data_IF_616678694826
#
_entry.id   IF_616678694826
#
_cell.length_a   1.000
_cell.length_b   1.000
_cell.length_c   1.000
_cell.angle_alpha   90.00
_cell.angle_beta   90.00
_cell.angle_gamma   90.00
#
_symmetry.space_group_name_H-M   'P 1'
#
loop_
_entity.id
_entity.type
_entity.pdbx_description
1 polymer ?
#
# COMPACT_ATOMS: atom_id res chain seq x y z
N UNK A 1 -3.09 7.79 -34.06
CA UNK A 1 -3.25 9.01 -32.51
C UNK A 1 -2.88 8.10 -31.40
N UNK A 2 -2.57 8.86 -30.41
CA UNK A 2 -2.11 8.42 -28.97
C UNK A 2 -2.48 7.56 -28.57
N UNK A 3 -4.13 7.38 -28.44
CA UNK A 3 -4.76 6.49 -28.01
C UNK A 3 -4.98 4.91 -28.44
N UNK A 4 -4.35 4.73 -29.82
CA UNK A 4 -4.63 3.89 -30.53
C UNK A 4 -2.87 3.20 -30.06
N UNK A 5 -2.15 4.23 -30.58
CA UNK A 5 -0.61 3.71 -29.72
C UNK A 5 -0.45 2.62 -28.62
N UNK A 6 -1.16 3.64 -27.18
CA UNK A 6 -1.63 3.15 -26.15
C UNK A 6 -2.17 1.69 -25.94
N UNK A 7 -3.30 1.19 -26.63
CA UNK A 7 -4.05 0.02 -27.32
C UNK A 7 -3.37 -1.21 -27.48
N UNK A 8 -2.45 -0.75 -28.83
CA UNK A 8 -1.43 -1.32 -29.21
C UNK A 8 -0.07 -1.84 -28.07
N UNK A 9 0.34 -1.20 -27.34
CA UNK A 9 1.29 -0.93 -26.23
C UNK A 9 0.83 -2.23 -25.41
N UNK A 10 -0.44 -1.76 -24.72
CA UNK A 10 -1.19 -2.95 -24.08
C UNK A 10 -0.99 -4.27 -24.57
N UNK A 11 -1.63 -4.56 -25.55
CA UNK A 11 -1.74 -5.86 -26.54
C UNK A 11 -0.43 -6.35 -26.15
N UNK A 12 0.78 -5.68 -27.11
CA UNK A 12 2.05 -6.33 -26.86
C UNK A 12 2.80 -6.88 -25.35
N UNK A 13 2.46 -6.04 -24.36
CA UNK A 13 2.78 -5.96 -22.86
C UNK A 13 1.94 -7.30 -22.60
N UNK A 14 0.55 -7.78 -23.09
CA UNK A 14 -0.36 -8.81 -22.44
C UNK A 14 0.51 -10.07 -22.92
N UNK A 15 0.74 -10.11 -24.68
CA UNK A 15 1.52 -11.40 -24.81
C UNK A 15 2.55 -11.16 -24.72
N UNK A 16 3.53 -10.74 -24.58
CA UNK A 16 5.00 -10.75 -23.56
C UNK A 16 4.79 -11.48 -22.21
N UNK A 17 3.78 -11.48 -21.66
CA UNK A 17 3.49 -11.89 -20.69
C UNK A 17 3.25 -13.54 -20.61
N UNK A 18 2.49 -14.04 -21.58
CA UNK A 18 1.95 -15.41 -22.12
C UNK A 18 2.69 -15.79 -22.87
N UNK A 19 3.92 -15.39 -23.55
CA UNK A 19 4.50 -15.78 -24.63
C UNK A 19 5.95 -16.63 -23.75
N UNK A 20 5.94 -18.12 -24.12
CA UNK A 20 6.91 -19.08 -22.99
C UNK A 20 8.21 -18.76 -23.41
N UNK A 21 8.90 -17.88 -24.75
CA UNK A 21 9.96 -17.40 -25.16
C UNK A 21 10.71 -16.26 -24.44
N UNK A 22 9.59 -15.54 -23.41
CA UNK A 22 9.92 -14.14 -23.28
C UNK A 22 11.21 -14.76 -21.52
N UNK A 23 12.10 -13.76 -21.33
CA UNK A 23 13.14 -13.93 -20.14
C UNK A 23 11.88 -13.99 -19.26
N UNK A 24 12.41 -14.02 -17.94
CA UNK A 24 11.96 -13.96 -16.61
C UNK A 24 12.08 -12.46 -16.01
N UNK A 25 13.47 -12.14 -16.41
CA UNK A 25 13.80 -10.27 -16.89
C UNK A 25 12.73 -9.51 -17.61
N UNK A 26 12.39 -9.75 -18.72
CA UNK A 26 11.33 -9.39 -19.57
C UNK A 26 10.11 -9.49 -18.85
N UNK A 27 9.71 -10.61 -18.67
CA UNK A 27 8.46 -10.12 -17.65
C UNK A 27 8.60 -9.43 -16.52
N UNK A 28 9.45 -9.52 -15.31
CA UNK A 28 9.45 -8.59 -14.73
C UNK A 28 9.22 -6.83 -15.02
N UNK A 29 10.05 -6.63 -16.45
CA UNK A 29 9.82 -5.25 -16.80
C UNK A 29 8.92 -5.03 -17.30
N UNK A 30 8.13 -5.62 -17.87
CA UNK A 30 6.36 -5.58 -18.41
C UNK A 30 5.67 -5.78 -17.49
N UNK A 31 5.92 -6.44 -16.40
CA UNK A 31 5.15 -6.26 -14.69
C UNK A 31 5.07 -4.82 -14.29
N UNK A 32 6.12 -4.62 -14.12
CA UNK A 32 6.58 -2.76 -13.76
C UNK A 32 6.20 -2.13 -14.31
N UNK A 33 6.07 -2.14 -15.60
CA UNK A 33 5.91 -0.77 -16.29
C UNK A 33 3.68 -1.14 -16.03
N UNK A 34 3.44 -2.34 -16.47
CA UNK A 34 2.08 -2.01 -16.01
C UNK A 34 1.32 -1.82 -14.90
N UNK A 35 2.24 -1.99 -13.44
CA UNK A 35 2.36 -1.24 -12.35
C UNK A 35 2.04 -0.02 -12.27
N UNK A 36 3.04 0.64 -12.85
CA UNK A 36 3.10 2.00 -12.77
C UNK A 36 2.31 3.08 -13.42
N UNK A 37 1.36 2.49 -14.66
CA UNK A 37 0.96 2.98 -15.15
C UNK A 37 -0.16 3.70 -15.08
N UNK A 38 -1.19 3.59 -14.22
CA UNK A 38 -1.98 4.30 -13.79
C UNK A 38 -3.31 4.01 -14.57
N UNK A 39 -3.76 3.09 -15.23
CA UNK A 39 -4.67 2.95 -15.90
C UNK A 39 -5.65 1.98 -15.56
N UNK A 40 -7.07 1.50 -15.88
CA UNK A 40 -7.51 0.78 -15.59
C UNK A 40 -7.50 -0.85 -16.80
N UNK A 41 -7.19 -0.36 -17.56
CA UNK A 41 -6.46 -1.38 -18.96
C UNK A 41 -5.39 -2.06 -18.39
N UNK A 42 -4.67 -2.07 -17.68
CA UNK A 42 -3.27 -1.94 -16.85
C UNK A 42 -3.39 -2.79 -16.01
N UNK A 43 -4.41 -2.44 -15.10
CA UNK A 43 -4.67 -3.32 -13.59
C UNK A 43 -5.36 -4.70 -14.27
N UNK A 44 -6.39 -4.58 -15.14
CA UNK A 44 -6.95 -5.88 -15.88
C UNK A 44 -6.46 -6.95 -16.29
N UNK A 45 -5.36 -6.04 -16.90
CA UNK A 45 -4.19 -7.68 -17.89
C UNK A 45 -3.27 -7.95 -16.10
N UNK A 46 -2.78 -7.06 -15.45
CA UNK A 46 -2.54 -7.47 -14.27
C UNK A 46 -3.07 -8.49 -13.38
N UNK A 47 -4.81 -8.11 -13.14
CA UNK A 47 -5.31 -8.95 -12.72
C UNK A 47 -5.57 -10.66 -13.30
N UNK A 48 -6.20 -10.43 -14.38
CA UNK A 48 -6.13 -11.48 -15.28
C UNK A 48 -4.89 -12.81 -15.02
N UNK A 49 -4.08 -12.03 -15.48
CA UNK A 49 -2.36 -12.61 -15.24
C UNK A 49 -1.84 -13.06 -14.26
N UNK A 50 -2.41 -12.56 -13.11
CA UNK A 50 -2.18 -13.03 -11.25
C UNK A 50 -3.23 -14.36 -11.22
N UNK A 51 -4.07 -14.85 -12.08
CA UNK A 51 -4.61 -15.86 -11.61
C UNK A 51 -4.32 -16.83 -11.78
N UNK A 52 -3.37 -17.03 -13.23
CA UNK A 52 -2.61 -18.06 -13.41
C UNK A 52 -1.09 -17.67 -13.50
N UNK A 53 -0.41 -17.08 -12.75
CA UNK A 53 1.09 -16.22 -13.33
C UNK A 53 2.19 -17.37 -13.52
N UNK A 54 3.35 -17.10 -14.18
CA UNK A 54 3.93 -18.23 -14.57
C UNK A 54 4.71 -17.79 -13.64
N UNK A 55 5.18 -19.03 -12.81
CA UNK A 55 5.56 -19.58 -11.12
C UNK A 55 7.02 -19.14 -10.95
N UNK A 56 7.72 -18.48 -12.05
CA UNK A 56 9.13 -17.81 -11.77
C UNK A 56 8.83 -16.50 -12.05
N UNK A 57 7.54 -16.00 -12.02
CA UNK A 57 7.44 -14.05 -11.30
C UNK A 57 6.05 -14.24 -11.16
N UNK A 58 5.20 -15.36 -10.23
CA UNK A 58 4.70 -15.01 -9.55
C UNK A 58 4.11 -14.08 -8.59
N UNK A 59 5.34 -14.37 -7.73
CA UNK A 59 5.74 -13.02 -6.85
C UNK A 59 5.38 -11.44 -7.02
N UNK A 60 6.26 -11.48 -8.27
CA UNK A 60 6.35 -10.22 -9.26
C UNK A 60 4.89 -9.81 -9.93
N UNK A 61 4.16 -10.84 -10.12
CA UNK A 61 3.03 -10.32 -10.67
C UNK A 61 1.87 -10.11 -9.64
N UNK A 62 1.66 -10.82 -8.48
CA UNK A 62 1.09 -10.14 -7.31
C UNK A 62 1.01 -8.71 -6.58
N UNK A 63 2.77 -8.50 -6.86
CA UNK A 63 3.29 -7.24 -5.91
C UNK A 63 2.78 -6.04 -7.33
N UNK A 64 2.62 -6.24 -8.30
CA UNK A 64 2.57 -5.72 -9.24
C UNK A 64 0.71 -5.09 -9.55
N UNK A 65 -0.10 -6.11 -8.95
CA UNK A 65 -1.42 -6.28 -9.22
C UNK A 65 -1.48 -5.11 -7.52
N UNK A 66 -1.17 -5.68 -6.81
CA UNK A 66 -1.43 -4.68 -5.44
C UNK A 66 -0.67 -3.16 -5.83
N UNK A 67 -0.02 -2.80 -6.16
CA UNK A 67 0.63 -1.37 -6.70
C UNK A 67 -0.14 -0.67 -7.96
N UNK A 68 -0.74 -1.41 -8.43
CA UNK A 68 -1.25 -0.96 -9.50
C UNK A 68 -2.78 -0.73 -8.78
N UNK A 69 -3.18 -1.37 -7.83
CA UNK A 69 -4.31 -1.09 -7.07
C UNK A 69 -4.74 0.00 -6.56
N UNK A 70 -3.71 -0.16 -5.59
CA UNK A 70 -3.29 1.52 -4.80
C UNK A 70 -2.67 2.78 -5.38
N UNK A 71 -2.36 2.81 -6.75
CA UNK A 71 -2.00 3.92 -7.26
C UNK A 71 -3.49 3.96 -8.16
N UNK A 72 -4.45 2.96 -8.25
CA UNK A 72 -6.03 3.50 -8.90
C UNK A 72 -6.58 4.12 -8.04
N UNK A 73 -6.64 3.87 -6.82
CA UNK A 73 -7.39 3.78 -5.63
C UNK A 73 -7.28 5.29 -5.07
N UNK A 74 -6.24 5.60 -5.07
CA UNK A 74 -4.55 6.92 -4.57
C UNK A 74 -5.54 7.94 -5.74
N UNK A 75 -5.49 7.92 -6.57
CA UNK A 75 -5.80 8.83 -7.83
C UNK A 75 -7.67 8.83 -7.83
N UNK A 76 -8.26 7.92 -7.25
CA UNK A 76 -9.98 8.00 -7.27
C UNK A 76 -10.29 8.59 -5.61
N UNK A 77 -9.31 8.62 -4.71
CA UNK A 77 -9.70 9.37 -3.37
C UNK A 77 -9.07 10.35 -2.83
N UNK A 78 -8.14 11.08 -3.82
CA UNK A 78 -7.17 12.13 -3.47
C UNK A 78 -6.29 11.65 -2.14
N UNK A 79 -6.15 10.65 -2.15
CA UNK A 79 -5.28 10.23 -0.44
C UNK A 79 -4.06 10.06 -0.89
N UNK A 80 -2.74 10.52 -0.09
CA UNK A 80 -1.55 10.30 -0.20
C UNK A 80 -0.74 8.75 -0.22
N UNK A 81 -1.00 7.94 -0.71
CA UNK A 81 -0.04 7.03 -0.55
C UNK A 81 1.46 6.99 -1.22
N UNK A 82 2.16 6.03 -1.12
CA UNK A 82 3.73 5.73 -0.90
C UNK A 82 3.63 4.33 -1.72
N UNK A 83 3.91 4.32 -3.24
CA UNK A 83 4.19 3.56 -4.15
C UNK A 83 5.06 2.31 -3.93
N UNK A 84 4.50 1.39 -4.20
CA UNK A 84 5.34 -0.13 -3.84
C UNK A 84 6.62 -0.22 -4.75
N UNK A 85 7.32 -1.19 -4.01
CA UNK A 85 8.58 -1.57 -4.56
C UNK A 85 8.87 -3.21 -3.93
N UNK A 86 10.06 -3.44 -4.69
CA UNK A 86 10.30 -4.62 -3.90
C UNK A 86 11.07 -4.72 -2.69
N UNK A 87 11.61 -3.98 -2.13
CA UNK A 87 12.37 -3.19 -1.38
C UNK A 87 12.15 -3.98 0.16
N UNK A 88 11.27 -4.21 0.62
CA UNK A 88 10.27 -4.25 1.87
C UNK A 88 10.23 -6.13 1.77
N UNK A 89 9.90 -6.85 0.86
CA UNK A 89 9.98 -7.82 0.25
C UNK A 89 8.54 -8.58 0.58
N UNK A 90 8.61 -9.60 1.26
CA UNK A 90 7.30 -10.43 1.81
C UNK A 90 7.35 -12.25 2.64
N UNK A 91 6.89 -12.69 2.79
CA UNK A 91 6.77 -13.99 3.33
C UNK A 91 5.94 -15.10 3.08
N UNK A 92 6.19 -16.33 2.52
CA UNK A 92 5.30 -17.02 1.52
C UNK A 92 4.00 -16.01 0.98
N UNK A 93 2.70 -16.18 0.51
CA UNK A 93 2.17 -15.59 -0.36
C UNK A 93 1.65 -14.24 0.69
N UNK A 94 2.54 -12.97 1.66
CA UNK A 94 2.09 -12.52 2.07
C UNK A 94 3.31 -11.29 2.01
N UNK A 95 2.50 -10.14 1.70
CA UNK A 95 3.62 -9.20 1.16
C UNK A 95 4.22 -7.82 2.71
N UNK A 96 5.38 -7.69 2.54
CA UNK A 96 5.69 -6.63 4.04
C UNK A 96 5.56 -4.93 3.42
N UNK A 97 4.90 -4.33 4.33
CA UNK A 97 4.58 -3.11 4.68
C UNK A 97 4.89 -2.25 5.24
N UNK A 98 5.17 -1.39 5.18
CA UNK A 98 5.73 -0.22 6.38
C UNK A 98 4.20 0.72 6.01
N UNK A 99 4.00 1.47 7.32
CA UNK A 99 2.64 2.12 7.67
C UNK A 99 2.57 3.29 8.75
N UNK A 100 2.85 4.57 8.59
CA UNK A 100 3.04 5.57 9.17
C UNK A 100 1.30 6.22 9.23
N UNK A 101 0.91 6.13 10.72
CA UNK A 101 -0.38 7.06 11.04
C UNK A 101 -0.51 7.92 12.03
N UNK A 102 -0.90 9.27 11.55
CA UNK A 102 -0.50 10.45 12.40
C UNK A 102 -2.27 10.39 13.41
N UNK A 103 -2.09 11.40 14.35
CA UNK A 103 -3.16 11.35 15.06
C UNK A 103 -3.89 12.39 14.86
N UNK A 104 -4.95 12.64 14.60
CA UNK A 104 -5.37 13.58 14.25
C UNK A 104 -4.97 15.29 14.87
N UNK A 105 -5.03 16.25 14.35
CA UNK A 105 -4.69 17.58 14.25
C UNK A 105 -3.17 17.47 15.20
N UNK A 106 -2.53 16.23 15.01
CA UNK A 106 -1.29 16.38 15.68
C UNK A 106 -1.27 16.35 17.21
N UNK A 107 -2.19 16.38 17.52
CA UNK A 107 -2.37 15.77 19.35
C UNK A 107 -1.91 14.52 19.66
N UNK A 108 -0.91 14.95 21.13
CA UNK A 108 -0.47 13.72 21.44
C UNK A 108 -1.94 12.92 22.17
N UNK A 109 -1.15 11.59 21.71
CA UNK A 109 -2.23 10.52 22.36
C UNK A 109 -2.10 10.21 23.71
N UNK A 110 -3.34 10.14 24.38
CA UNK A 110 -3.63 9.70 25.46
C UNK A 110 -3.30 8.20 25.98
N UNK A 111 -2.97 8.38 27.58
CA UNK A 111 -2.64 6.77 27.57
C UNK A 111 -3.78 5.96 27.10
N UNK A 112 -4.99 6.28 26.74
CA UNK A 112 -6.05 4.98 26.86
C UNK A 112 -6.29 5.04 25.50
N UNK A 113 -5.48 6.04 24.60
CA UNK A 113 -5.44 6.06 23.20
C UNK A 113 -4.50 4.77 22.75
N UNK A 114 -3.47 5.06 23.16
CA UNK A 114 -2.35 4.07 22.97
C UNK A 114 -2.82 2.63 23.21
N UNK A 115 -3.36 2.60 24.45
CA UNK A 115 -3.84 1.18 24.79
C UNK A 115 -5.23 0.58 23.91
N UNK A 116 -5.80 1.33 23.31
CA UNK A 116 -6.75 1.15 22.28
C UNK A 116 -6.00 1.10 21.14
N UNK A 117 -4.98 1.47 20.37
CA UNK A 117 -4.44 0.99 19.15
C UNK A 117 -3.48 -0.41 19.64
N UNK A 118 -2.95 -0.92 20.62
CA UNK A 118 -2.59 -2.08 21.03
C UNK A 118 -3.59 -3.24 21.15
N UNK A 119 -4.76 -3.09 21.07
CA UNK A 119 -5.53 -3.77 21.46
C UNK A 119 -6.29 -4.03 20.47
N UNK A 120 -6.53 -2.77 19.38
CA UNK A 120 -7.58 -3.27 17.87
C UNK A 120 -6.77 -3.34 16.50
N UNK A 121 -5.89 -2.92 16.73
CA UNK A 121 -4.61 -3.28 15.60
C UNK A 121 -3.85 -4.76 15.72
N UNK A 122 -3.60 -5.36 16.49
CA UNK A 122 -3.46 -6.56 16.03
C UNK A 122 -4.91 -8.07 16.21
N UNK A 123 -5.77 -7.52 16.79
CA UNK A 123 -7.17 -7.80 16.43
C UNK A 123 -7.67 -7.77 15.14
N UNK A 124 -7.99 -6.86 14.89
CA UNK A 124 -8.33 -6.03 13.27
C UNK A 124 -7.50 -7.07 12.37
N UNK A 125 -6.43 -6.71 12.36
CA UNK A 125 -5.52 -7.44 11.09
C UNK A 125 -5.18 -8.57 11.17
N UNK A 126 -5.06 -9.21 12.74
CA UNK A 126 -5.06 -10.93 12.39
C UNK A 126 -6.14 -11.24 11.87
N UNK A 127 -7.68 -11.22 12.06
CA UNK A 127 -8.58 -11.36 11.25
C UNK A 127 -8.98 -11.21 9.87
N UNK A 128 -8.50 -10.50 9.36
CA UNK A 128 -7.58 -10.14 7.86
C UNK A 128 -6.60 -10.97 7.52
N UNK A 129 -6.38 -11.52 8.35
CA UNK A 129 -5.11 -12.71 7.93
C UNK A 129 -3.64 -12.19 7.85
N UNK A 130 -3.64 -10.93 8.40
CA UNK A 130 -2.49 -10.20 8.43
C UNK A 130 -1.29 -10.44 9.52
N UNK A 131 -0.48 -10.40 9.41
CA UNK A 131 0.59 -10.59 10.36
C UNK A 131 1.56 -9.01 10.95
N UNK A 132 1.47 -9.13 12.35
CA UNK A 132 2.16 -7.53 12.55
C UNK A 132 3.69 -8.31 13.24
N UNK A 133 4.33 -7.39 12.29
CA UNK A 133 6.06 -7.85 12.71
C UNK A 133 6.23 -6.86 14.10
N UNK A 134 6.06 -5.60 13.51
CA UNK A 134 6.21 -4.21 14.76
C UNK A 134 5.01 -3.21 14.69
N UNK A 135 4.95 -3.03 15.73
CA UNK A 135 4.34 -1.96 16.56
C UNK A 135 4.58 -0.93 17.22
N UNK A 136 4.74 0.64 16.55
CA UNK A 136 5.28 1.39 17.43
C UNK A 136 4.39 2.68 17.85
N UNK A 137 4.48 3.15 18.98
CA UNK A 137 3.62 4.20 18.96
C UNK A 137 3.95 5.25 19.37
N UNK A 138 4.23 6.17 18.76
CA UNK A 138 5.11 7.68 19.36
C UNK A 138 3.88 8.64 19.73
N UNK A 139 4.54 10.04 20.17
CA UNK A 139 3.65 10.25 20.59
C UNK A 139 2.68 11.27 19.76
N UNK A 140 3.21 11.36 18.74
CA UNK A 140 1.86 12.10 17.73
C UNK A 140 1.48 10.99 16.60
N UNK A 141 2.07 10.34 16.53
CA UNK A 141 1.81 8.95 15.44
C UNK A 141 2.36 7.54 15.42
N UNK A 142 1.90 6.75 15.03
CA UNK A 142 2.04 5.16 14.98
C UNK A 142 3.25 4.73 14.22
N UNK A 143 3.85 3.73 13.81
CA UNK A 143 4.32 3.27 12.85
C UNK A 143 3.75 1.82 12.75
N UNK A 144 3.61 0.77 11.37
CA UNK A 144 3.26 -0.23 11.98
C UNK A 144 4.12 -0.92 10.82
N UNK A 145 4.81 -2.03 10.95
CA UNK A 145 5.38 -2.58 9.82
C UNK A 145 4.66 -4.55 10.08
N UNK A 146 4.19 -5.26 9.01
CA UNK A 146 2.82 -6.21 8.39
C UNK A 146 3.41 -6.50 7.69
N UNK A 147 2.96 -8.29 7.38
CA UNK A 147 2.49 -9.10 6.51
C UNK A 147 1.01 -9.02 6.27
N UNK A 148 0.78 -8.79 5.04
CA UNK A 148 -0.56 -8.78 4.49
C UNK A 148 -0.96 -9.91 3.53
N UNK A 149 -1.87 -11.15 3.23
CA UNK A 149 -2.01 -11.41 2.25
C UNK A 149 -2.04 -10.73 0.84
N UNK A 150 -1.41 -11.49 -0.45
CA UNK A 150 -1.47 -10.26 -1.54
C UNK A 150 -2.52 -10.18 -2.10
N UNK A 151 -3.39 -10.89 -1.93
CA UNK A 151 -4.98 -10.59 -2.62
C UNK A 151 -5.67 -9.95 -1.68
N UNK A 152 -5.23 -9.71 -0.45
CA UNK A 152 -5.73 -8.73 0.67
C UNK A 152 -5.87 -6.92 -0.05
N UNK A 153 -7.47 -6.36 0.53
CA UNK A 153 -7.44 -5.21 0.05
C UNK A 153 -6.90 -4.60 1.19
N UNK A 154 -5.53 -4.15 1.42
CA UNK A 154 -4.78 -3.47 1.93
C UNK A 154 -5.62 -2.28 2.92
N UNK A 155 -6.16 -0.82 1.76
CA UNK A 155 -6.91 0.27 2.19
C UNK A 155 -7.83 -0.26 3.07
N UNK A 156 -8.66 -1.34 2.82
CA UNK A 156 -9.79 -1.66 3.55
C UNK A 156 -9.77 -2.27 4.88
N UNK A 157 -8.75 -2.97 4.73
CA UNK A 157 -7.67 -3.56 6.35
C UNK A 157 -7.74 -2.19 6.85
N UNK A 158 -6.76 -1.43 6.69
CA UNK A 158 -6.58 -0.76 7.47
C UNK A 158 -7.65 0.90 8.07
N UNK A 159 -8.69 1.23 7.00
CA UNK A 159 -9.49 2.06 6.99
C UNK A 159 -10.40 0.86 8.34
N UNK A 160 -10.70 -0.22 7.83
CA UNK A 160 -11.09 -0.48 9.34
C UNK A 160 -11.04 -0.60 10.81
N UNK A 161 -9.99 -0.72 11.01
CA UNK A 161 -9.23 -0.99 12.20
C UNK A 161 -8.81 0.43 12.73
N UNK A 162 -8.63 1.39 12.09
CA UNK A 162 -8.66 3.19 12.29
C UNK A 162 -9.91 3.03 12.28
N UNK A 163 -11.02 3.02 11.83
CA UNK A 163 -12.20 3.27 12.06
C UNK A 163 -12.56 2.52 13.62
N UNK A 164 -12.41 1.60 13.93
CA UNK A 164 -12.66 1.13 14.82
C UNK A 164 -12.06 1.37 16.27
N UNK A 165 -10.66 2.21 16.13
CA UNK A 165 -9.77 2.99 17.58
C UNK A 165 -10.79 4.08 17.63
N UNK A 166 -11.13 4.99 16.17
CA UNK A 166 -11.75 5.85 16.59
C UNK A 166 -13.19 5.83 16.97
N UNK A 167 -13.53 4.72 17.64
CA UNK A 167 -14.92 4.40 17.85
C UNK A 167 -14.55 5.12 19.45
N UNK A 168 -13.51 4.96 20.05
CA UNK A 168 -12.94 5.60 21.38
C UNK A 168 -12.65 7.14 21.78
N UNK A 169 -12.82 7.97 20.39
CA UNK A 169 -12.65 8.95 20.35
C UNK A 169 -12.11 9.01 18.84
N UNK A 170 -12.09 10.62 18.21
CA UNK A 170 -11.64 10.62 16.94
C UNK A 170 -10.06 10.93 16.98
N UNK A 171 -9.14 9.99 16.78
CA UNK A 171 -7.73 10.23 17.48
C UNK A 171 -6.69 10.32 16.60
N UNK A 172 -6.86 9.15 15.50
CA UNK A 172 -5.94 8.47 14.29
C UNK A 172 -6.74 8.70 13.23
N UNK A 173 -5.32 9.22 12.45
CA UNK A 173 -5.79 9.95 10.87
C UNK A 173 -6.17 8.95 9.96
N UNK A 174 -7.43 9.34 9.46
CA UNK A 174 -7.69 8.26 8.33
C UNK A 174 -6.92 8.49 6.67
N UNK A 175 -6.00 9.26 6.78
CA UNK A 175 -4.97 9.51 5.78
C UNK A 175 -3.89 8.95 6.41
N UNK A 176 -3.27 8.00 5.74
CA UNK A 176 -1.71 7.17 6.16
C UNK A 176 -0.39 7.64 5.37
N UNK A 177 0.00 7.03 5.28
CA UNK A 177 1.43 6.74 4.64
C UNK A 177 1.71 5.40 4.21
N UNK A 178 1.30 4.91 3.14
CA UNK A 178 2.01 3.23 3.03
C UNK A 178 3.11 2.88 2.20
N UNK A 179 4.23 2.12 2.15
CA UNK A 179 4.95 1.63 1.02
C UNK A 179 5.16 0.58 1.44
N UNK A 180 6.07 -0.19 0.61
CA UNK A 180 6.71 -1.16 1.06
C UNK A 180 8.63 -1.08 0.53
N UNK A 181 8.51 -0.14 -0.32
CA UNK A 181 9.81 0.33 -0.41
C UNK A 181 11.08 0.01 0.44
N UNK A 182 10.94 0.73 1.65
CA UNK A 182 11.72 0.40 2.98
C UNK A 182 11.32 1.45 4.37
N UNK A 183 11.36 1.16 5.25
CA UNK A 183 10.87 1.75 6.39
C UNK A 183 11.16 2.94 6.36
N UNK A 184 10.52 3.91 6.81
CA UNK A 184 11.03 5.25 7.29
C UNK A 184 11.72 5.79 8.21
N UNK A 185 12.75 6.25 7.48
CA UNK A 185 13.55 6.98 9.14
C UNK A 185 12.84 8.43 10.06
N UNK A 186 13.33 8.56 10.99
CA UNK A 186 13.00 9.45 12.06
C UNK A 186 13.20 10.86 11.18
N UNK A 187 14.00 11.41 10.36
CA UNK A 187 13.61 12.37 9.90
C UNK A 187 12.73 12.25 8.63
N UNK A 188 12.76 11.43 7.93
CA UNK A 188 11.66 11.06 6.68
C UNK A 188 10.23 11.15 7.81
N UNK A 189 9.67 10.75 8.82
CA UNK A 189 8.37 10.95 9.44
C UNK A 189 8.15 12.75 10.35
N UNK A 190 9.42 12.72 10.96
CA UNK A 190 9.22 14.12 11.10
C UNK A 190 8.66 15.43 10.12
N UNK A 191 9.26 15.02 8.64
CA UNK A 191 9.50 15.98 7.35
C UNK A 191 7.53 15.55 6.98
N UNK A 192 7.09 14.66 7.47
CA UNK A 192 5.75 14.15 7.01
C UNK A 192 4.54 15.21 8.02
N UNK A 193 4.97 15.09 9.33
CA UNK A 193 4.71 16.13 10.36
C UNK A 193 4.42 17.34 10.08
N UNK A 194 5.40 18.10 9.73
CA UNK A 194 5.50 19.06 9.39
C UNK A 194 4.65 19.92 7.96
N UNK A 195 4.81 18.78 7.23
CA UNK A 195 4.04 19.06 6.06
C UNK A 195 2.52 18.79 6.35
N UNK A 196 1.80 18.34 7.26
CA UNK A 196 0.54 18.48 7.96
C UNK A 196 0.33 19.35 9.06
N UNK A 197 1.32 19.51 9.70
CA UNK A 197 0.88 20.69 10.60
C UNK A 197 1.08 22.24 10.09
N UNK A 198 1.83 22.24 8.99
CA UNK A 198 1.95 23.66 8.27
C UNK A 198 0.58 23.93 7.35
N UNK A 199 -0.21 22.25 6.68
CA UNK A 199 -1.62 22.71 6.33
C UNK A 199 -3.22 22.93 7.30
N UNK A 200 -2.43 22.71 8.14
CA UNK A 200 -3.76 23.10 9.25
C UNK A 200 -3.58 24.92 9.67
N UNK A 201 -2.48 25.57 9.16
CA UNK A 201 -2.28 26.88 9.37
C UNK A 201 -2.79 27.85 8.55
N UNK A 202 -2.97 27.03 7.15
CA UNK A 202 -3.34 28.01 5.51
C UNK A 202 -4.83 27.85 5.96
N UNK A 203 -5.56 27.32 6.55
CA UNK A 203 -7.33 27.05 6.90
C UNK A 203 -7.94 28.43 7.50
N UNK A 204 -7.46 29.20 7.77
CA UNK A 204 -7.91 30.12 8.78
C UNK A 204 -7.95 31.75 7.98
#
# INVERSE_FOLDING_TARGET
>A
DAQESRGLGDVYKRQSLDDPESTVEHKKYVLSMLATSRQVKAYRILEEYAQAPDPDVADWAYMALMESRIALESELSDEKQIYISTGLGGKGEKLRFYVLILANELKPFLEYQKKVIEREFPYSLEKAGCEIERLTIGEKYMELVFLIPVRADIKQALDKVINECNQYGNFLSQVFTITNVKELSAEEVEEIIKKNGGNSQASH
#
